data_IF_098639144730
#
_entry.id   IF_098639144730
#
_cell.length_a   1.000
_cell.length_b   1.000
_cell.length_c   1.000
_cell.angle_alpha   90.00
_cell.angle_beta   90.00
_cell.angle_gamma   90.00
#
_symmetry.space_group_name_H-M   'P 1'
#
loop_
_entity.id
_entity.type
_entity.pdbx_description
1 polymer ?
#
# COMPACT_ATOMS: atom_id res chain seq x y z
N UNK A 1 -23.12 5.86 -29.58
CA UNK A 1 -23.46 6.19 -27.93
C UNK A 1 -24.91 6.01 -27.33
N UNK A 2 -24.96 5.03 -26.47
CA UNK A 2 -26.54 4.90 -25.59
C UNK A 2 -27.01 6.06 -25.00
N UNK A 3 -27.21 6.87 -25.14
CA UNK A 3 -27.74 8.18 -24.07
C UNK A 3 -28.93 7.94 -24.69
N UNK A 4 -30.25 8.04 -23.89
CA UNK A 4 -31.68 8.03 -24.02
C UNK A 4 -32.18 9.13 -23.28
N UNK A 5 -33.53 9.64 -23.59
CA UNK A 5 -34.37 10.64 -23.09
C UNK A 5 -35.44 9.84 -22.28
N UNK A 6 -34.82 10.15 -20.38
CA UNK A 6 -36.44 9.66 -19.90
C UNK A 6 -37.96 10.11 -20.40
N UNK A 7 -38.47 9.28 -20.79
CA UNK A 7 -40.08 9.81 -21.09
C UNK A 7 -40.86 10.35 -19.82
N UNK A 8 -40.72 10.04 -18.86
CA UNK A 8 -41.33 10.62 -17.56
C UNK A 8 -40.80 11.55 -16.70
N UNK A 9 -39.27 11.73 -16.88
CA UNK A 9 -38.68 13.07 -16.45
C UNK A 9 -38.52 14.09 -17.64
N UNK A 10 -38.26 13.61 -18.17
CA UNK A 10 -37.53 14.72 -19.75
C UNK A 10 -35.93 14.59 -19.55
N UNK A 11 -35.89 14.12 -18.24
CA UNK A 11 -34.21 14.20 -18.58
C UNK A 11 -33.60 13.21 -19.37
N UNK A 12 -31.92 13.94 -19.84
CA UNK A 12 -31.27 12.43 -20.30
C UNK A 12 -30.37 11.21 -19.26
N UNK A 13 -30.48 10.31 -19.93
CA UNK A 13 -29.47 9.20 -18.97
C UNK A 13 -28.85 8.38 -19.92
N UNK A 14 -27.79 7.79 -19.27
CA UNK A 14 -26.52 6.78 -19.90
C UNK A 14 -26.79 5.89 -19.71
N UNK A 15 -26.62 4.58 -20.28
CA UNK A 15 -26.77 3.21 -19.87
C UNK A 15 -25.51 2.81 -20.56
N UNK A 16 -24.81 2.20 -20.08
CA UNK A 16 -23.56 1.14 -21.36
C UNK A 16 -22.70 0.21 -20.30
N UNK A 17 -22.25 -0.79 -21.46
CA UNK A 17 -21.40 -1.76 -20.65
C UNK A 17 -19.95 -1.82 -20.91
N UNK A 18 -19.12 -1.71 -19.73
CA UNK A 18 -17.56 -1.51 -19.38
C UNK A 18 -17.46 -2.45 -19.01
N UNK A 19 -15.54 -3.14 -19.29
CA UNK A 19 -15.36 -4.29 -18.85
C UNK A 19 -14.30 -3.82 -17.32
N UNK A 20 -14.79 -4.48 -16.40
CA UNK A 20 -14.02 -3.97 -15.48
C UNK A 20 -12.25 -4.70 -15.20
N UNK A 21 -11.68 -4.14 -14.30
CA UNK A 21 -10.40 -4.76 -13.94
C UNK A 21 -10.16 -6.19 -13.86
N UNK A 22 -11.23 -7.06 -13.64
CA UNK A 22 -11.46 -8.10 -13.50
C UNK A 22 -11.56 -8.98 -15.00
N UNK A 23 -11.52 -8.02 -15.68
CA UNK A 23 -12.26 -9.05 -17.35
C UNK A 23 -13.77 -8.88 -17.44
N UNK A 24 -14.65 -8.75 -16.22
CA UNK A 24 -15.81 -9.28 -16.18
C UNK A 24 -16.83 -7.85 -16.70
N UNK A 25 -17.76 -8.03 -17.76
CA UNK A 25 -18.55 -7.59 -18.23
C UNK A 25 -19.94 -7.03 -17.41
N UNK A 26 -19.33 -5.34 -17.16
CA UNK A 26 -20.46 -4.38 -15.73
C UNK A 26 -21.10 -3.55 -16.55
N UNK A 27 -22.20 -3.19 -16.38
CA UNK A 27 -23.45 -2.60 -16.78
C UNK A 27 -23.36 -1.14 -15.79
N UNK A 28 -22.95 -0.16 -16.70
CA UNK A 28 -23.57 1.54 -15.91
C UNK A 28 -24.87 1.94 -15.89
N UNK A 29 -25.45 2.40 -15.28
CA UNK A 29 -26.60 3.66 -15.72
C UNK A 29 -26.49 4.88 -14.96
N UNK A 30 -26.55 6.15 -15.55
CA UNK A 30 -26.74 7.52 -14.54
C UNK A 30 -27.71 7.87 -15.33
N UNK A 31 -28.50 8.78 -14.62
CA UNK A 31 -29.88 9.73 -14.96
C UNK A 31 -29.69 10.72 -14.38
N UNK A 32 -30.53 11.80 -14.89
CA UNK A 32 -31.10 13.18 -14.65
C UNK A 32 -30.07 14.17 -15.58
N UNK A 33 -29.49 14.34 -16.09
CA UNK A 33 -28.87 15.03 -17.24
C UNK A 33 -29.84 16.16 -17.51
N UNK A 34 -29.54 17.44 -17.39
CA UNK A 34 -30.26 18.43 -18.49
C UNK A 34 -30.30 17.97 -20.18
N UNK A 35 -28.68 18.22 -19.95
CA UNK A 35 -28.48 17.83 -21.80
C UNK A 35 -27.83 16.50 -22.27
N UNK A 36 -28.15 16.16 -23.72
CA UNK A 36 -27.72 15.29 -24.25
C UNK A 36 -25.86 14.97 -23.80
N UNK A 37 -25.19 16.78 -24.47
CA UNK A 37 -24.01 16.73 -24.09
C UNK A 37 -23.36 16.06 -22.85
N UNK A 38 -24.02 16.61 -21.77
CA UNK A 38 -23.71 16.21 -20.72
C UNK A 38 -23.32 14.76 -19.95
N UNK A 39 -24.32 14.08 -20.60
CA UNK A 39 -24.56 12.23 -20.61
C UNK A 39 -23.53 11.95 -21.27
N UNK A 40 -23.29 12.11 -22.51
CA UNK A 40 -22.35 11.53 -23.25
C UNK A 40 -20.95 12.01 -22.91
N UNK A 41 -20.88 13.50 -22.21
CA UNK A 41 -19.33 13.95 -22.01
C UNK A 41 -19.13 12.97 -20.27
N UNK A 42 -20.51 12.22 -19.66
CA UNK A 42 -19.79 11.86 -18.19
C UNK A 42 -19.77 9.92 -18.94
N UNK A 43 -20.27 9.86 -19.56
CA UNK A 43 -20.03 8.31 -20.15
C UNK A 43 -18.27 8.45 -20.33
N UNK A 44 -18.08 9.07 -21.70
CA UNK A 44 -16.56 9.55 -21.94
C UNK A 44 -16.06 9.85 -20.45
N UNK A 45 -16.17 10.10 -20.23
CA UNK A 45 -14.98 10.64 -19.00
C UNK A 45 -15.18 9.45 -17.81
N UNK A 46 -16.25 8.39 -17.60
CA UNK A 46 -16.50 7.21 -17.09
C UNK A 46 -15.37 6.54 -17.45
N UNK A 47 -15.92 5.86 -18.74
CA UNK A 47 -14.83 5.19 -19.59
C UNK A 47 -13.16 5.30 -19.62
N UNK A 48 -12.91 6.54 -20.01
CA UNK A 48 -11.70 6.99 -19.73
C UNK A 48 -10.87 7.07 -18.36
N UNK A 49 -11.86 6.86 -17.05
CA UNK A 49 -11.49 6.77 -15.47
C UNK A 49 -11.45 5.21 -15.20
N UNK A 50 -12.74 4.43 -15.94
CA UNK A 50 -12.37 2.91 -15.84
C UNK A 50 -11.78 2.20 -16.51
N UNK A 51 -11.28 2.50 -17.45
CA UNK A 51 -10.25 1.93 -18.45
C UNK A 51 -8.51 1.95 -17.88
N UNK A 52 -8.46 3.01 -16.87
CA UNK A 52 -7.58 3.12 -16.32
C UNK A 52 -7.03 3.09 -14.68
N UNK A 53 -8.63 2.48 -14.03
CA UNK A 53 -8.60 2.92 -12.52
C UNK A 53 -8.94 1.58 -12.33
N UNK A 54 -8.11 0.70 -11.12
CA UNK A 54 -8.89 -0.01 -10.36
C UNK A 54 -9.81 0.38 -9.60
N UNK A 55 -11.07 -0.69 -9.80
CA UNK A 55 -12.68 -0.32 -8.79
C UNK A 55 -12.23 -1.40 -7.70
N UNK A 56 -10.94 -2.10 -7.74
CA UNK A 56 -11.18 -3.68 -6.63
C UNK A 56 -10.59 -2.65 -5.27
N UNK A 57 -11.17 -3.46 -4.20
CA UNK A 57 -11.20 -2.93 -2.82
C UNK A 57 -9.46 -3.29 -2.53
N UNK A 58 -8.90 -2.08 -1.22
CA UNK A 58 -7.46 -2.19 -1.55
C UNK A 58 -7.53 -3.47 -0.46
N UNK A 59 -8.05 -4.81 -0.15
CA UNK A 59 -8.04 -5.94 0.32
C UNK A 59 -7.37 -7.04 -0.70
N UNK A 60 -8.70 -6.34 -1.94
CA UNK A 60 -7.92 -7.42 -3.04
C UNK A 60 -7.12 -7.13 -3.98
N UNK A 61 -6.47 -5.96 -3.46
CA UNK A 61 -5.11 -5.62 -4.07
C UNK A 61 -4.22 -5.97 -3.39
N UNK A 62 -4.49 -5.91 -2.16
CA UNK A 62 -2.95 -6.50 -0.92
C UNK A 62 -3.15 -8.20 -1.20
N UNK A 63 -4.41 -9.18 -1.63
CA UNK A 63 -4.44 -10.52 -1.96
C UNK A 63 -3.48 -10.57 -3.02
N UNK A 64 -3.67 -10.20 -4.08
CA UNK A 64 -3.54 -9.97 -5.48
C UNK A 64 -1.50 -9.95 -5.29
N UNK A 65 -1.32 -8.60 -4.31
CA UNK A 65 0.38 -8.06 -4.19
C UNK A 65 0.91 -9.24 -3.34
N UNK A 66 0.18 -10.14 -2.27
CA UNK A 66 0.92 -10.89 -1.37
C UNK A 66 1.71 -12.46 -2.05
N UNK A 67 0.22 -12.57 -3.07
CA UNK A 67 0.46 -13.60 -4.13
C UNK A 67 1.71 -13.34 -4.94
N UNK A 68 1.99 -12.25 -5.55
CA UNK A 68 2.97 -12.05 -6.86
C UNK A 68 4.16 -12.46 -5.73
N UNK A 69 4.47 -11.98 -4.29
CA UNK A 69 5.27 -11.54 -3.40
C UNK A 69 6.07 -12.62 -3.04
N UNK A 70 4.98 -13.53 -2.67
CA UNK A 70 5.53 -15.53 -2.64
C UNK A 70 5.77 -15.75 -3.37
N UNK A 71 6.22 -15.14 -4.93
CA UNK A 71 6.55 -15.85 -6.10
C UNK A 71 8.17 -15.80 -6.01
N UNK A 72 8.37 -14.08 -5.71
CA UNK A 72 9.73 -13.58 -5.97
C UNK A 72 10.34 -13.12 -4.75
N UNK A 73 10.27 -13.72 -3.26
CA UNK A 73 10.34 -12.86 -2.19
C UNK A 73 10.75 -14.08 -0.98
N UNK A 74 11.71 -14.00 -0.71
CA UNK A 74 11.97 -15.02 0.92
C UNK A 74 10.62 -15.02 1.72
N UNK A 75 10.49 -16.29 2.40
CA UNK A 75 9.14 -16.50 3.39
C UNK A 75 8.93 -15.34 4.39
N UNK A 76 10.07 -15.00 5.13
CA UNK A 76 10.65 -14.22 5.50
C UNK A 76 10.20 -12.62 5.19
N UNK A 77 10.46 -12.50 4.10
CA UNK A 77 9.50 -11.24 3.92
C UNK A 77 8.03 -10.79 3.29
N UNK A 78 7.78 -12.27 2.94
CA UNK A 78 6.40 -12.11 2.93
C UNK A 78 5.67 -12.17 4.18
N UNK A 79 6.21 -13.16 5.18
CA UNK A 79 5.58 -12.72 6.78
C UNK A 79 5.35 -11.58 7.35
N UNK A 80 6.72 -10.90 6.88
CA UNK A 80 7.07 -9.09 7.51
C UNK A 80 6.05 -8.38 6.96
N UNK A 81 5.58 -8.27 5.94
CA UNK A 81 4.65 -7.42 5.16
C UNK A 81 3.10 -7.94 4.99
N UNK A 82 2.79 -9.53 5.10
CA UNK A 82 1.58 -9.51 5.20
C UNK A 82 1.22 -9.34 6.55
N UNK A 83 2.00 -9.53 7.92
CA UNK A 83 2.06 -9.16 8.86
C UNK A 83 1.48 -7.42 9.16
N UNK A 84 2.29 -6.91 8.74
CA UNK A 84 2.45 -4.71 9.11
C UNK A 84 0.99 -4.68 8.06
N UNK A 85 0.30 -5.50 7.12
CA UNK A 85 -0.73 -5.13 5.72
C UNK A 85 -1.84 -5.17 7.06
N UNK A 86 -2.11 -6.56 7.61
CA UNK A 86 -2.68 -7.14 8.09
C UNK A 86 -3.05 -6.20 9.28
N UNK A 87 -2.10 -5.89 10.21
CA UNK A 87 -2.23 -5.11 11.61
C UNK A 87 -2.32 -3.74 11.27
N UNK A 88 -1.84 -3.01 10.67
CA UNK A 88 -1.87 -1.57 10.48
C UNK A 88 -2.62 -0.75 9.22
N UNK A 89 -2.63 -1.57 8.06
CA UNK A 89 -3.19 -0.94 6.97
C UNK A 89 -4.57 -1.36 6.55
N UNK A 90 -5.15 -2.58 6.63
CA UNK A 90 -6.42 -3.28 6.63
C UNK A 90 -7.91 -2.48 7.47
N UNK A 91 -7.21 -2.25 8.57
CA UNK A 91 -8.07 -1.48 9.31
C UNK A 91 -8.54 -0.15 9.17
N UNK A 92 -8.27 0.36 7.92
CA UNK A 92 -8.26 1.63 7.23
C UNK A 92 -8.73 1.69 6.19
N UNK A 93 -8.37 0.91 5.14
CA UNK A 93 -8.11 0.61 3.84
C UNK A 93 -8.73 -0.48 3.08
N UNK A 94 -9.58 -1.89 3.96
CA UNK A 94 -9.89 -2.95 3.74
C UNK A 94 -11.40 -2.87 2.74
N UNK A 95 -12.02 -2.10 2.57
CA UNK A 95 -13.10 -2.08 1.49
C UNK A 95 -13.39 -0.80 0.96
N UNK A 96 -12.44 0.25 1.17
CA UNK A 96 -11.94 1.07 0.29
C UNK A 96 -11.27 1.05 -1.23
N UNK A 97 -12.13 1.22 -2.53
CA UNK A 97 -11.89 0.93 -3.30
C UNK A 97 -10.36 1.38 -3.88
N UNK A 98 -9.71 0.77 -4.16
CA UNK A 98 -8.22 1.35 -4.48
C UNK A 98 -8.09 3.31 -5.26
N UNK A 99 -8.78 3.61 -6.19
CA UNK A 99 -9.20 4.49 -7.31
C UNK A 99 -9.27 5.60 -6.17
N UNK A 100 -10.51 5.63 -4.69
CA UNK A 100 -10.61 6.76 -3.90
C UNK A 100 -9.69 6.43 -2.90
N UNK A 101 -8.68 6.29 -2.97
CA UNK A 101 -7.51 6.15 -1.91
C UNK A 101 -7.12 7.68 -2.04
N UNK A 102 -7.20 8.24 -1.32
CA UNK A 102 -6.45 9.92 -1.37
C UNK A 102 -5.41 10.43 -0.99
N UNK A 103 -4.71 11.13 -1.02
CA UNK A 103 -3.44 11.83 -0.39
C UNK A 103 -3.77 12.02 1.57
N UNK A 104 -4.83 12.94 1.39
CA UNK A 104 -5.67 13.23 2.37
C UNK A 104 -5.88 12.16 3.10
N UNK A 105 -6.41 10.81 2.77
CA UNK A 105 -6.70 9.28 3.57
C UNK A 105 -5.36 8.77 3.75
N UNK A 106 -4.27 9.38 3.58
CA UNK A 106 -2.92 8.97 3.40
C UNK A 106 -2.31 9.37 4.76
N UNK A 107 -2.62 10.86 4.60
CA UNK A 107 -2.63 11.90 5.85
C UNK A 107 -3.03 10.93 7.23
N UNK A 108 -4.35 11.31 7.02
CA UNK A 108 -5.30 10.94 8.21
C UNK A 108 -4.58 9.48 8.71
N UNK A 109 -4.62 8.70 8.13
CA UNK A 109 -3.82 7.18 8.42
C UNK A 109 -2.22 7.29 9.48
N UNK A 110 -1.88 8.26 8.51
CA UNK A 110 -0.63 8.36 9.60
C UNK A 110 -0.80 9.04 10.75
N UNK A 111 -1.38 10.04 10.50
CA UNK A 111 -1.62 10.47 11.49
C UNK A 111 -2.10 9.43 12.99
N UNK A 112 -2.89 8.96 12.90
CA UNK A 112 -3.30 7.81 13.54
C UNK A 112 -2.36 6.80 13.98
N UNK A 113 -1.24 6.25 12.82
CA UNK A 113 -0.39 5.44 13.37
C UNK A 113 0.84 6.60 14.76
N UNK A 114 0.78 7.85 14.13
CA UNK A 114 2.20 8.45 15.00
C UNK A 114 1.29 8.57 16.59
N UNK A 115 0.38 7.92 17.03
CA UNK A 115 -0.46 7.94 18.45
C UNK A 115 -0.37 6.29 19.06
N UNK A 116 0.20 6.03 17.95
CA UNK A 116 0.56 4.41 18.46
C UNK A 116 1.92 4.32 18.95
N UNK A 117 2.63 5.21 19.61
CA UNK A 117 3.81 5.21 20.38
C UNK A 117 4.94 4.29 19.44
N UNK A 118 4.52 3.96 17.99
CA UNK A 118 5.77 3.02 17.53
C UNK A 118 7.27 3.82 16.97
N UNK A 119 8.35 2.95 17.03
CA UNK A 119 9.33 3.56 16.75
C UNK A 119 9.32 4.17 15.38
N UNK A 120 10.41 5.39 15.19
CA UNK A 120 10.02 5.96 13.76
C UNK A 120 10.47 5.48 12.66
N UNK A 121 11.39 4.51 12.89
CA UNK A 121 12.16 3.31 11.42
C UNK A 121 10.57 2.11 11.70
N UNK A 122 10.03 1.97 12.48
CA UNK A 122 9.02 0.85 12.22
C UNK A 122 7.56 1.98 11.48
N UNK A 123 7.37 3.00 11.58
CA UNK A 123 6.38 3.65 11.58
C UNK A 123 6.77 4.04 10.12
N UNK A 124 7.85 4.03 9.60
CA UNK A 124 8.65 4.08 8.07
C UNK A 124 8.24 3.24 7.35
N UNK A 125 8.80 1.92 7.80
CA UNK A 125 8.77 1.03 7.65
C UNK A 125 7.07 0.38 6.69
N UNK A 126 6.34 0.58 8.03
CA UNK A 126 4.23 0.10 6.88
C UNK A 126 4.39 1.58 6.28
N UNK A 127 4.74 2.48 6.51
CA UNK A 127 4.31 3.59 5.41
C UNK A 127 5.03 3.53 3.86
N UNK A 128 6.27 2.57 3.92
CA UNK A 128 6.87 1.98 3.04
C UNK A 128 6.39 0.28 2.30
N UNK A 129 5.57 -0.13 3.33
CA UNK A 129 4.86 -1.10 2.71
C UNK A 129 3.53 -0.61 2.33
N UNK A 130 2.59 0.31 2.61
CA UNK A 130 1.47 1.45 2.31
C UNK A 130 1.95 1.31 0.02
N UNK A 131 2.86 2.36 0.54
CA UNK A 131 3.25 2.68 -0.80
C UNK A 131 3.81 1.30 -1.79
N UNK A 132 4.48 0.64 -1.31
CA UNK A 132 4.94 -0.84 -2.36
C UNK A 132 3.47 -1.39 -2.88
N UNK A 133 2.13 -1.35 -1.91
CA UNK A 133 1.26 -2.06 -2.53
C UNK A 133 0.40 -1.15 -3.66
N UNK A 134 0.60 -0.14 -3.33
CA UNK A 134 -0.02 1.13 -3.94
C UNK A 134 1.11 1.22 -5.46
N UNK A 135 2.26 1.36 -5.02
CA UNK A 135 3.01 1.34 -6.58
C UNK A 135 2.80 -0.18 -7.77
N UNK A 136 2.35 -1.16 -6.71
CA UNK A 136 1.93 -2.25 -7.56
C UNK A 136 0.42 -1.90 -8.44
N UNK A 137 -0.12 -1.65 -7.54
CA UNK A 137 -1.68 -1.00 -8.34
C UNK A 137 -0.91 -0.01 -9.67
N UNK A 138 -0.29 1.13 -9.77
CA UNK A 138 0.40 1.94 -10.58
C UNK A 138 0.40 0.66 -11.67
N UNK A 139 1.74 0.01 -11.25
CA UNK A 139 2.05 -0.91 -11.84
C UNK A 139 1.14 -1.48 -13.01
N UNK A 140 0.53 -2.26 -12.47
CA UNK A 140 0.03 -3.58 -12.77
C UNK A 140 -1.14 -3.58 -13.10
N UNK A 141 -1.92 -2.35 -12.44
CA UNK A 141 -3.63 -2.14 -12.47
C UNK A 141 -3.85 -0.85 -12.68
N UNK A 142 -3.42 -0.08 -13.39
CA UNK A 142 -3.30 1.56 -14.21
C UNK A 142 -3.96 2.35 -12.82
N UNK A 143 -3.57 2.16 -12.17
CA UNK A 143 -3.38 3.60 -10.82
C UNK A 143 -2.76 4.34 -11.51
N UNK A 144 -3.14 5.92 -11.70
CA UNK A 144 -2.98 6.52 -12.20
C UNK A 144 -1.39 7.07 -11.36
N UNK A 145 -1.40 7.60 -10.20
CA UNK A 145 -0.31 8.01 -9.30
C UNK A 145 -0.76 6.85 -7.92
N UNK A 146 0.70 6.85 -7.08
CA UNK A 146 0.79 6.54 -5.94
C UNK A 146 0.33 7.47 -5.11
N UNK A 147 -0.70 7.97 -4.45
CA UNK A 147 -1.29 8.73 -3.09
C UNK A 147 -0.21 8.97 -1.82
N UNK A 148 0.63 8.05 -1.16
CA UNK A 148 2.03 7.87 -0.80
C UNK A 148 3.03 8.97 -1.03
N UNK A 149 3.04 8.90 -2.56
CA UNK A 149 4.22 9.53 -3.05
C UNK A 149 3.90 11.25 -3.02
N UNK A 150 2.47 11.51 -2.69
CA UNK A 150 2.66 13.02 -2.45
C UNK A 150 2.23 13.33 -1.19
N UNK A 151 1.72 12.49 0.27
CA UNK A 151 1.66 12.69 0.92
C UNK A 151 3.37 12.49 1.65
N UNK A 152 3.23 13.44 3.01
CA UNK A 152 4.72 13.15 3.91
C UNK A 152 5.22 12.35 4.45
N UNK A 153 6.45 11.91 4.17
CA UNK A 153 6.96 10.90 4.52
C UNK A 153 6.72 10.59 6.37
N UNK A 154 6.41 9.55 7.26
CA UNK A 154 6.82 9.75 8.42
C UNK A 154 8.04 8.80 8.97
N UNK A 155 8.53 9.06 10.08
CA UNK A 155 9.66 8.28 11.02
C UNK A 155 10.73 8.92 9.81
N UNK A 156 11.88 9.59 10.68
CA UNK A 156 13.13 9.81 10.01
C UNK A 156 13.74 8.95 10.48
N UNK A 157 14.70 8.74 9.88
CA UNK A 157 15.56 7.86 10.10
C UNK A 157 16.96 8.20 10.63
N UNK A 158 16.98 7.82 12.07
CA UNK A 158 18.16 8.82 12.32
C UNK A 158 19.35 7.36 12.41
N UNK A 159 19.83 7.59 12.19
CA UNK A 159 21.07 6.11 12.20
C UNK A 159 22.25 6.61 13.21
N UNK A 160 21.58 5.81 14.35
CA UNK A 160 22.69 6.20 15.31
C UNK A 160 23.42 4.30 15.19
N UNK A 161 24.64 4.80 14.74
CA UNK A 161 25.51 3.66 14.75
C UNK A 161 26.32 3.40 16.05
N UNK A 162 25.26 2.37 16.86
CA UNK A 162 26.34 2.18 18.50
C UNK A 162 27.07 1.01 17.69
N UNK A 163 28.36 0.94 18.42
CA UNK A 163 29.10 0.13 18.29
C UNK A 163 29.88 -0.54 19.64
N UNK A 164 30.31 -1.48 19.89
CA UNK A 164 31.41 -1.53 21.35
C UNK A 164 32.76 -0.83 20.70
N UNK A 165 32.93 -0.01 21.90
CA UNK A 165 34.63 -0.03 21.75
C UNK A 165 35.08 -1.34 22.02
N UNK A 166 36.73 -1.41 22.11
CA UNK A 166 37.27 -2.59 22.35
C UNK A 166 37.13 -3.01 23.64
N UNK A 167 37.37 -2.00 24.37
CA UNK A 167 37.58 -1.97 25.91
C UNK A 167 35.97 -2.59 26.54
N UNK A 168 35.22 -1.66 25.78
CA UNK A 168 33.40 -2.15 26.25
C UNK A 168 32.98 -3.83 25.91
N UNK A 169 33.93 -4.10 24.55
CA UNK A 169 33.53 -5.86 24.41
C UNK A 169 34.40 -6.49 25.44
N UNK A 170 35.43 -6.31 25.54
CA UNK A 170 36.36 -6.80 26.60
C UNK A 170 35.70 -7.42 28.06
N UNK A 171 35.26 -5.82 28.59
CA UNK A 171 34.71 -5.94 29.68
C UNK A 171 33.50 -7.11 29.47
N UNK A 172 32.61 -6.52 28.70
CA UNK A 172 31.41 -7.69 28.46
C UNK A 172 31.71 -9.17 28.04
N UNK A 173 32.95 -9.52 27.29
CA UNK A 173 33.53 -10.82 27.55
C UNK A 173 33.83 -11.69 28.79
N UNK A 174 34.11 -10.68 29.57
CA UNK A 174 34.89 -11.01 31.10
C UNK A 174 33.35 -11.74 31.68
N UNK A 175 31.99 -11.35 31.36
CA UNK A 175 31.27 -11.56 32.34
C UNK A 175 30.64 -13.50 31.37
N UNK A 176 30.99 -13.44 30.38
CA UNK A 176 30.59 -14.50 29.52
C UNK A 176 31.06 -16.09 29.98
N UNK A 177 30.82 -17.03 30.79
CA UNK A 177 30.65 -17.96 31.62
C UNK A 177 30.80 -19.27 30.63
N UNK A 178 30.26 -19.14 29.35
CA UNK A 178 30.15 -20.22 28.37
C UNK A 178 31.15 -20.34 27.63
N UNK A 179 31.89 -21.37 27.15
CA UNK A 179 32.95 -21.33 26.22
C UNK A 179 32.86 -21.11 24.91
N UNK A 180 31.27 -21.51 24.67
CA UNK A 180 30.68 -21.77 23.39
C UNK A 180 30.48 -20.30 22.74
N UNK A 181 29.79 -19.93 23.70
CA UNK A 181 28.99 -18.45 23.32
C UNK A 181 30.71 -17.48 23.33
N UNK A 182 31.64 -17.55 24.65
CA UNK A 182 32.41 -16.88 24.48
C UNK A 182 33.32 -16.83 23.38
N UNK A 183 33.64 -18.25 22.47
CA UNK A 183 34.49 -18.50 21.40
C UNK A 183 34.13 -17.55 20.25
N UNK A 184 32.17 -17.65 20.01
CA UNK A 184 31.50 -17.42 19.31
C UNK A 184 31.44 -15.80 19.03
N UNK A 185 31.26 -15.24 20.20
CA UNK A 185 31.44 -13.96 20.03
C UNK A 185 33.01 -13.23 20.03
N UNK A 186 33.89 -14.32 20.25
CA UNK A 186 35.44 -13.44 19.57
C UNK A 186 35.34 -13.60 18.10
N UNK A 187 34.85 -15.16 17.66
CA UNK A 187 34.67 -14.65 16.33
C UNK A 187 34.06 -13.85 15.13
N UNK A 188 32.57 -13.70 15.79
CA UNK A 188 32.07 -12.31 15.28
C UNK A 188 32.56 -10.91 15.42
N UNK A 189 33.29 -10.76 16.57
CA UNK A 189 33.69 -9.31 17.08
C UNK A 189 35.09 -9.43 15.84
N UNK A 190 36.00 -9.99 15.82
CA UNK A 190 37.23 -10.05 15.13
C UNK A 190 36.91 -10.13 13.95
N UNK A 191 36.42 -10.97 13.43
CA UNK A 191 35.95 -11.29 11.59
C UNK A 191 34.87 -10.22 11.01
N UNK A 192 34.25 -9.37 11.86
CA UNK A 192 32.87 -8.82 11.57
C UNK A 192 31.83 -9.99 10.72
N UNK A 193 31.76 -10.68 11.15
CA UNK A 193 30.59 -11.41 9.87
C UNK A 193 29.22 -11.69 11.23
N UNK A 194 28.95 -11.61 10.40
CA UNK A 194 26.71 -11.44 11.02
C UNK A 194 26.43 -12.93 11.03
N UNK A 195 25.71 -13.40 12.01
CA UNK A 195 25.04 -14.39 12.13
C UNK A 195 24.06 -14.85 11.50
#
# INVERSE_FOLDING_TARGET
MPTYKDSKTGKWFCKFYYTDYTGTRKQKCKRGFALKRDADQWERDFLLKSAGSPEMTFAALAGLYLEDLKTRRKPSTVYTRSSAIRLHIMPYFENKPVNHITTADIRKWQNTLLQLNYSASYLRRINDIMSMVLNFAVRYYNLPFNPCSRAERIGKHTRSLTFWTLDQYRAALDHVQDPAAHAALQVLFYSGMRY
#
